data_IF_688615240470
#
_entry.id   IF_688615240470
#
_cell.length_a   1.000
_cell.length_b   1.000
_cell.length_c   1.000
_cell.angle_alpha   90.00
_cell.angle_beta   90.00
_cell.angle_gamma   90.00
#
_symmetry.space_group_name_H-M   'P 1'
#
loop_
_entity.id
_entity.type
_entity.pdbx_description
1 polymer ?
#
# COMPACT_ATOMS: atom_id res chain seq x y z
N UNK A 1 7.07 34.45 -21.50
CA UNK A 1 6.88 34.07 -20.01
C UNK A 1 5.81 34.44 -19.58
N UNK A 2 4.82 33.36 -18.68
CA UNK A 2 3.58 34.23 -18.28
C UNK A 2 4.48 34.74 -17.28
N UNK A 3 4.13 35.97 -16.50
CA UNK A 3 4.29 36.43 -15.20
C UNK A 3 3.88 35.64 -14.06
N UNK A 4 2.40 34.75 -14.50
CA UNK A 4 1.46 34.36 -13.19
C UNK A 4 2.26 33.21 -12.71
N UNK A 5 2.12 33.53 -11.24
CA UNK A 5 2.82 32.54 -10.56
C UNK A 5 2.50 31.63 -9.98
N UNK A 6 1.86 30.50 -9.82
CA UNK A 6 1.45 29.24 -9.20
C UNK A 6 2.06 28.76 -7.95
N UNK A 7 1.41 28.83 -6.97
CA UNK A 7 1.76 27.84 -5.98
C UNK A 7 1.52 26.55 -5.52
N UNK A 8 1.81 25.45 -5.27
CA UNK A 8 2.01 24.07 -5.14
C UNK A 8 2.35 23.78 -4.23
N UNK A 9 1.50 23.16 -3.02
CA UNK A 9 1.86 22.36 -2.11
C UNK A 9 1.84 21.21 -2.06
N UNK A 10 2.49 20.17 -1.44
CA UNK A 10 2.39 18.57 -1.50
C UNK A 10 3.14 18.45 -2.73
N UNK A 11 4.08 19.38 -3.47
CA UNK A 11 4.95 18.86 -4.18
C UNK A 11 5.70 17.95 -4.56
N UNK A 12 6.10 17.44 -2.78
CA UNK A 12 6.76 16.31 -3.14
C UNK A 12 5.79 14.91 -3.41
N UNK A 13 4.15 15.10 -2.94
CA UNK A 13 3.16 13.87 -3.27
C UNK A 13 3.07 13.45 -4.79
N UNK A 14 2.24 12.65 -4.68
CA UNK A 14 2.28 11.67 -6.41
C UNK A 14 1.50 12.43 -6.81
N UNK A 15 0.08 13.46 -6.67
CA UNK A 15 -0.35 14.33 -7.62
C UNK A 15 0.21 15.73 -7.78
N UNK A 16 1.02 16.49 -6.71
CA UNK A 16 1.65 17.53 -6.76
C UNK A 16 3.00 17.42 -7.94
N UNK A 17 3.68 15.93 -7.58
CA UNK A 17 4.88 16.25 -8.28
C UNK A 17 4.84 15.96 -9.71
N UNK A 18 3.38 15.74 -10.51
CA UNK A 18 3.10 15.77 -11.64
C UNK A 18 2.36 16.88 -12.29
N UNK A 19 1.34 17.50 -11.18
CA UNK A 19 1.11 19.05 -11.44
C UNK A 19 2.13 20.08 -12.14
N UNK A 20 3.39 20.22 -10.92
CA UNK A 20 3.88 21.29 -11.25
C UNK A 20 4.89 21.41 -12.50
N UNK A 21 5.29 19.74 -13.07
CA UNK A 21 5.60 19.48 -14.15
C UNK A 21 4.72 20.17 -15.61
N UNK A 22 3.34 19.75 -15.34
CA UNK A 22 2.36 20.13 -16.13
C UNK A 22 2.14 21.58 -15.97
N UNK A 23 2.06 22.32 -14.77
CA UNK A 23 2.22 23.85 -15.05
C UNK A 23 3.13 24.81 -15.58
N UNK A 24 4.33 24.25 -15.67
CA UNK A 24 5.54 24.63 -15.86
C UNK A 24 5.17 24.47 -17.70
N UNK A 25 5.31 23.23 -18.18
CA UNK A 25 4.73 23.07 -19.77
C UNK A 25 3.70 24.22 -20.12
N UNK A 26 2.33 24.55 -19.44
CA UNK A 26 1.50 25.37 -19.50
C UNK A 26 1.91 26.83 -18.92
N UNK A 27 3.08 27.00 -19.29
CA UNK A 27 3.78 28.38 -19.29
C UNK A 27 3.72 29.33 -17.44
N UNK A 28 3.60 28.69 -16.80
CA UNK A 28 3.05 29.06 -15.50
C UNK A 28 5.02 29.25 -15.11
N UNK A 29 4.91 30.27 -13.75
CA UNK A 29 5.72 30.25 -12.92
C UNK A 29 5.52 29.37 -12.35
N UNK A 30 6.39 28.50 -11.24
CA UNK A 30 6.28 27.41 -10.13
C UNK A 30 6.92 28.11 -9.02
N UNK A 31 6.18 27.92 -7.79
CA UNK A 31 6.75 28.19 -6.58
C UNK A 31 6.02 26.76 -6.14
N UNK A 32 6.96 26.22 -5.01
CA UNK A 32 6.79 25.52 -4.26
C UNK A 32 7.06 25.65 -2.83
N UNK A 33 5.95 24.70 -1.63
CA UNK A 33 6.14 24.57 -0.38
C UNK A 33 6.50 23.69 0.15
N UNK A 34 7.86 23.59 0.90
CA UNK A 34 8.16 22.04 0.80
C UNK A 34 9.05 22.15 2.30
N UNK A 35 8.88 21.12 3.08
CA UNK A 35 9.00 21.46 4.51
C UNK A 35 10.58 20.99 4.73
N UNK A 36 10.83 19.80 3.70
CA UNK A 36 12.70 19.66 3.90
C UNK A 36 12.56 19.56 2.17
N UNK A 37 13.38 20.84 1.68
CA UNK A 37 13.91 20.73 0.71
C UNK A 37 14.76 19.59 0.01
N UNK A 38 15.67 18.81 0.68
CA UNK A 38 16.30 17.86 0.71
C UNK A 38 15.67 16.59 0.09
N UNK A 39 14.37 16.45 0.46
CA UNK A 39 13.73 15.48 0.08
C UNK A 39 12.78 15.80 -1.30
N UNK A 40 13.07 16.85 -1.76
CA UNK A 40 12.55 17.39 -3.08
C UNK A 40 13.80 16.60 -4.19
N UNK A 41 13.65 15.08 -4.70
CA UNK A 41 14.71 14.92 -5.97
C UNK A 41 13.86 14.84 -7.17
N UNK A 42 12.93 16.05 -7.67
CA UNK A 42 12.58 16.40 -8.56
C UNK A 42 13.44 16.56 -9.85
N UNK A 43 13.23 16.31 -10.78
CA UNK A 43 14.24 16.45 -11.95
C UNK A 43 13.75 17.95 -12.58
N UNK A 44 12.72 18.20 -12.17
CA UNK A 44 12.24 19.92 -12.57
C UNK A 44 12.78 20.14 -11.46
N UNK A 45 13.14 20.06 -10.48
CA UNK A 45 13.60 20.82 -9.09
C UNK A 45 14.33 22.52 -9.53
N UNK A 46 15.40 22.46 -10.08
CA UNK A 46 16.28 23.39 -10.41
C UNK A 46 14.92 24.75 -11.60
N UNK A 47 13.96 24.42 -11.81
CA UNK A 47 13.12 25.48 -12.87
C UNK A 47 11.70 25.98 -11.87
N UNK A 48 12.00 25.43 -10.71
CA UNK A 48 10.67 26.33 -9.80
C UNK A 48 11.81 26.93 -8.52
N UNK A 49 10.98 27.60 -7.44
CA UNK A 49 10.35 28.48 -6.77
C UNK A 49 11.12 27.34 -5.14
N UNK A 50 12.11 27.13 -4.67
CA UNK A 50 11.44 26.02 -3.23
C UNK A 50 11.59 27.04 -1.97
N UNK A 51 10.52 27.05 -1.77
CA UNK A 51 9.94 27.74 -0.13
C UNK A 51 10.03 26.50 0.76
N UNK A 52 11.23 27.00 1.18
CA UNK A 52 11.08 26.00 2.93
C UNK A 52 10.68 26.49 3.95
N UNK A 53 9.78 25.79 4.16
CA UNK A 53 8.62 26.29 5.65
C UNK A 53 7.43 25.29 5.77
N UNK A 54 6.64 25.27 7.00
CA UNK A 54 6.04 24.24 7.77
C UNK A 54 4.76 25.28 7.15
N UNK A 55 3.76 24.33 6.68
CA UNK A 55 2.52 24.75 6.59
C UNK A 55 1.45 24.35 7.85
N UNK A 56 2.15 24.45 9.31
CA UNK A 56 1.36 24.69 10.15
C UNK A 56 1.67 26.20 10.85
N UNK A 57 2.79 27.04 10.22
CA UNK A 57 3.53 27.72 10.73
C UNK A 57 2.54 29.07 9.82
N UNK A 58 2.01 29.79 10.01
CA UNK A 58 0.98 30.93 9.35
C UNK A 58 2.02 32.16 8.58
N UNK A 59 3.41 32.59 9.31
CA UNK A 59 4.31 33.40 8.59
C UNK A 59 4.93 32.48 7.38
N UNK A 60 5.57 30.90 7.58
CA UNK A 60 6.03 30.20 6.32
C UNK A 60 5.29 30.73 5.17
N UNK A 61 3.59 30.02 5.47
CA UNK A 61 2.76 29.86 4.28
C UNK A 61 2.17 31.27 3.97
N UNK A 62 2.26 32.36 4.72
CA UNK A 62 1.86 34.15 4.06
C UNK A 62 3.45 33.71 2.98
N UNK A 63 4.63 33.73 3.43
CA UNK A 63 5.80 34.21 2.86
C UNK A 63 5.47 33.22 1.53
N UNK A 64 5.18 31.94 1.51
CA UNK A 64 4.95 31.22 -0.07
C UNK A 64 3.99 31.86 -0.50
N UNK A 65 3.03 32.41 -0.50
CA UNK A 65 1.59 32.68 -0.62
C UNK A 65 1.60 34.46 -1.42
N UNK A 66 3.33 34.90 -0.75
CA UNK A 66 3.19 36.22 -1.41
C UNK A 66 3.51 36.31 -3.09
N UNK A 67 2.68 37.25 -3.92
CA UNK A 67 2.61 37.54 -5.43
C UNK A 67 2.50 36.72 -6.21
N UNK A 68 1.32 35.71 -5.37
CA UNK A 68 1.06 33.99 -5.98
C UNK A 68 -0.29 34.51 -6.56
N UNK A 69 -0.48 33.85 -7.72
CA UNK A 69 -1.87 34.50 -8.95
C UNK A 69 -2.67 33.25 -8.01
N UNK A 70 -2.17 31.97 -8.17
CA UNK A 70 -3.05 30.74 -8.17
C UNK A 70 -2.29 29.81 -7.20
N UNK A 71 -2.94 29.26 -5.95
CA UNK A 71 -2.65 28.53 -5.13
C UNK A 71 -3.49 27.38 -4.78
N UNK A 72 -2.51 25.61 -5.00
CA UNK A 72 -2.77 24.39 -5.28
C UNK A 72 -2.44 23.46 -3.77
N UNK A 73 -3.71 23.76 -2.71
CA UNK A 73 -3.66 23.05 -1.66
C UNK A 73 -3.82 21.89 -1.80
N UNK A 74 -2.40 20.36 -1.88
CA UNK A 74 -2.48 19.05 -2.39
C UNK A 74 -1.91 18.82 -0.87
N UNK A 75 -1.58 19.25 0.35
CA UNK A 75 -1.53 18.67 1.64
C UNK A 75 -2.35 17.88 2.22
N UNK A 76 -2.13 16.55 2.79
CA UNK A 76 -2.95 15.72 3.13
C UNK A 76 -2.14 14.82 4.49
N UNK A 77 -2.74 14.71 5.89
CA UNK A 77 -2.02 13.99 6.88
C UNK A 77 -2.57 12.35 6.76
N UNK A 78 -1.91 11.53 5.63
CA UNK A 78 -1.97 10.29 6.02
C UNK A 78 -1.47 9.51 7.15
N UNK A 79 -0.28 10.14 7.40
CA UNK A 79 0.83 9.56 8.16
C UNK A 79 0.63 8.72 9.59
N UNK A 80 -0.74 8.99 9.86
CA UNK A 80 -1.52 7.63 11.10
C UNK A 80 -1.53 8.02 12.24
N UNK A 81 -1.08 9.49 12.71
CA UNK A 81 -0.57 9.77 13.86
C UNK A 81 -1.50 10.56 14.09
N UNK A 82 -2.19 10.74 15.59
CA UNK A 82 -2.84 11.81 16.29
C UNK A 82 -4.09 12.14 15.56
N UNK A 83 -4.80 12.99 15.87
CA UNK A 83 -6.21 13.61 15.44
C UNK A 83 -5.66 13.87 14.38
N UNK A 84 -5.80 13.69 13.39
CA UNK A 84 -5.94 14.12 11.99
C UNK A 84 -6.45 15.28 11.17
N UNK A 85 -7.62 14.81 11.63
CA UNK A 85 -9.03 15.90 11.29
C UNK A 85 -8.58 16.98 11.76
N UNK A 86 -8.33 17.71 12.84
CA UNK A 86 -7.70 18.25 13.44
C UNK A 86 -7.04 19.24 13.07
N UNK A 87 -5.66 18.41 12.34
CA UNK A 87 -4.75 18.99 12.13
C UNK A 87 -4.65 19.31 10.53
N UNK A 88 -5.92 18.80 9.88
CA UNK A 88 -6.27 19.05 8.28
C UNK A 88 -6.82 20.35 8.43
N UNK A 89 -7.63 20.36 9.40
CA UNK A 89 -8.37 21.88 9.50
C UNK A 89 -7.92 22.93 9.68
N UNK A 90 -6.83 22.52 10.78
CA UNK A 90 -5.52 23.92 11.20
C UNK A 90 -5.31 24.54 10.38
N UNK A 91 -4.46 23.40 9.22
CA UNK A 91 -3.64 24.09 8.35
C UNK A 91 -4.86 24.50 6.89
N UNK A 92 -5.56 24.19 6.75
CA UNK A 92 -6.30 24.36 5.84
C UNK A 92 -6.76 26.29 6.19
N UNK A 93 -7.37 26.48 7.45
CA UNK A 93 -7.59 27.40 8.05
C UNK A 93 -6.38 28.58 7.89
N UNK A 94 -5.49 28.05 8.41
CA UNK A 94 -3.89 28.79 8.05
C UNK A 94 -3.93 29.41 6.72
N UNK A 95 -4.10 28.42 5.76
CA UNK A 95 -3.82 28.33 4.46
C UNK A 95 -4.87 29.36 3.73
N UNK A 96 -6.17 28.91 3.95
CA UNK A 96 -7.12 30.18 3.86
C UNK A 96 -6.98 30.97 3.87
N UNK A 97 -6.62 31.83 5.55
CA UNK A 97 -6.05 32.93 5.71
C UNK A 97 -5.25 34.13 5.03
N UNK A 98 -4.09 33.17 5.04
CA UNK A 98 -2.78 33.43 4.49
C UNK A 98 -3.43 34.20 2.65
N UNK A 99 -4.10 33.08 2.33
CA UNK A 99 -4.21 33.26 0.78
C UNK A 99 -5.13 34.91 0.61
N UNK A 100 -6.23 35.08 1.19
CA UNK A 100 -7.05 35.68 1.52
C UNK A 100 -5.94 36.82 1.77
N UNK A 101 -5.13 36.89 2.72
CA UNK A 101 -4.23 38.34 3.33
C UNK A 101 -3.64 38.35 2.00
N UNK A 102 -2.66 37.98 1.06
CA UNK A 102 -1.46 37.56 0.60
C UNK A 102 -2.05 38.30 -0.83
N UNK A 103 -3.30 38.27 -1.06
CA UNK A 103 -4.50 38.65 -2.47
C UNK A 103 -4.42 37.68 -3.70
N UNK A 104 -3.83 36.23 -3.21
CA UNK A 104 -4.11 34.93 -4.21
C UNK A 104 -5.34 35.28 -5.01
N UNK A 105 -5.93 35.14 -6.12
CA UNK A 105 -6.48 35.08 -6.99
C UNK A 105 -7.78 33.96 -6.89
N UNK A 106 -6.77 32.34 -6.96
CA UNK A 106 -7.36 31.26 -7.20
C UNK A 106 -7.22 30.06 -5.98
N UNK A 107 -7.96 29.45 -5.47
CA UNK A 107 -7.55 28.39 -4.62
C UNK A 107 -7.95 27.29 -5.47
N UNK A 108 -6.99 26.50 -5.48
CA UNK A 108 -7.63 24.90 -6.43
C UNK A 108 -6.95 23.61 -5.19
N UNK A 109 -8.29 22.72 -4.83
CA UNK A 109 -8.24 22.13 -4.25
C UNK A 109 -8.37 20.57 -4.51
N UNK A 110 -7.77 19.29 -4.75
CA UNK A 110 -8.29 18.06 -5.17
C UNK A 110 -8.77 17.16 -3.97
N UNK A 111 -10.25 17.02 -3.68
CA UNK A 111 -11.24 16.44 -2.70
C UNK A 111 -11.04 15.08 -3.13
N UNK A 112 -12.41 14.71 -2.61
CA UNK A 112 -12.73 13.01 -3.33
C UNK A 112 -14.15 13.07 -3.35
N UNK A 113 -14.58 12.03 -4.70
CA UNK A 113 -15.92 11.76 -4.34
C UNK A 113 -16.24 10.80 -3.21
N UNK A 114 -17.25 11.23 -3.09
CA UNK A 114 -18.06 10.73 -1.75
C UNK A 114 -19.90 11.07 -2.07
N UNK A 115 -20.22 9.49 -1.32
CA UNK A 115 -21.97 9.74 -1.42
C UNK A 115 -22.60 11.44 0.00
N UNK A 116 -23.58 11.08 -0.48
CA UNK A 116 -24.47 12.10 0.67
C UNK A 116 -24.65 11.25 1.75
N UNK A 117 -24.30 11.90 3.17
CA UNK A 117 -24.75 11.34 3.91
C UNK A 117 -23.32 10.77 4.75
N UNK A 118 -23.26 9.64 5.55
CA UNK A 118 -22.43 8.93 6.62
C UNK A 118 -21.22 8.55 5.69
N UNK A 119 -19.69 10.11 6.15
CA UNK A 119 -18.47 9.56 5.69
C UNK A 119 -17.62 8.91 6.75
N UNK A 120 -16.94 8.01 6.08
CA UNK A 120 -15.37 7.67 6.99
C UNK A 120 -14.99 9.13 7.44
N UNK A 121 -13.72 8.60 8.68
CA UNK A 121 -13.28 10.22 9.21
C UNK A 121 -12.65 10.99 8.06
N UNK A 122 -11.94 9.96 7.18
CA UNK A 122 -10.69 10.26 6.05
C UNK A 122 -11.62 11.46 4.82
N UNK A 123 -12.98 10.95 4.36
CA UNK A 123 -13.41 11.54 3.69
C UNK A 123 -14.02 12.65 4.53
N UNK A 124 -14.70 12.94 5.42
CA UNK A 124 -15.41 13.81 6.33
C UNK A 124 -14.12 15.17 6.12
N UNK A 125 -13.09 14.69 6.69
CA UNK A 125 -11.89 15.76 6.82
C UNK A 125 -11.49 16.04 5.66
N UNK A 126 -11.82 15.26 4.35
CA UNK A 126 -11.75 16.02 2.91
C UNK A 126 -12.33 16.80 2.60
N UNK A 127 -13.76 16.45 2.86
CA UNK A 127 -15.52 17.03 2.72
C UNK A 127 -14.88 18.70 3.59
N UNK A 128 -14.59 18.55 4.74
CA UNK A 128 -14.26 20.00 5.66
C UNK A 128 -12.84 21.11 5.10
N UNK A 129 -11.76 20.50 4.89
CA UNK A 129 -10.70 21.20 3.90
C UNK A 129 -11.40 21.81 2.98
N UNK A 130 -12.51 20.88 2.13
CA UNK A 130 -12.73 21.75 0.74
C UNK A 130 -13.99 23.11 1.39
N UNK A 131 -15.02 22.56 2.35
CA UNK A 131 -15.60 23.91 2.76
C UNK A 131 -14.67 25.20 3.63
N UNK A 132 -13.53 24.48 3.90
CA UNK A 132 -12.74 25.54 4.92
C UNK A 132 -12.29 26.71 3.60
N UNK A 133 -11.81 26.23 2.77
CA UNK A 133 -11.60 26.77 1.59
C UNK A 133 -12.78 27.74 0.58
N UNK A 134 -13.09 26.96 0.59
CA UNK A 134 -14.16 27.41 0.06
C UNK A 134 -14.82 29.01 0.75
N UNK A 135 -15.31 28.48 1.62
CA UNK A 135 -15.16 29.55 2.80
C UNK A 135 -14.23 31.30 3.17
N UNK A 136 -12.67 30.66 2.32
CA UNK A 136 -11.62 31.80 2.24
C UNK A 136 -12.15 33.05 1.83
N UNK A 137 -13.08 32.70 0.73
CA UNK A 137 -13.24 34.40 0.39
C UNK A 137 -12.22 34.97 -0.65
N UNK A 138 -11.19 33.79 -1.05
CA UNK A 138 -10.70 33.62 -2.10
C UNK A 138 -11.47 32.44 -3.53
N UNK A 139 -11.85 33.10 -4.72
CA UNK A 139 -12.61 32.06 -5.23
C UNK A 139 -11.54 30.91 -5.44
N UNK A 140 -12.68 29.42 -5.12
CA UNK A 140 -11.79 28.31 -4.77
C UNK A 140 -12.51 27.40 -6.03
N UNK A 141 -11.58 26.16 -6.69
CA UNK A 141 -12.43 25.46 -7.12
C UNK A 141 -12.12 24.10 -6.29
N UNK A 142 -13.06 22.93 -5.93
CA UNK A 142 -12.21 21.96 -5.46
C UNK A 142 -12.95 20.66 -6.18
N UNK A 143 -11.35 20.29 -6.94
CA UNK A 143 -12.33 19.45 -7.78
C UNK A 143 -12.21 17.91 -6.86
N UNK A 144 -13.33 17.07 -6.80
CA UNK A 144 -13.60 15.79 -6.20
C UNK A 144 -13.32 14.60 -7.54
N UNK A 145 -12.26 13.99 -6.75
CA UNK A 145 -12.00 12.99 -7.94
C UNK A 145 -12.13 11.55 -7.10
N UNK A 146 -12.99 10.17 -8.23
CA UNK A 146 -12.78 9.26 -7.66
C UNK A 146 -11.38 8.45 -7.07
N UNK A 147 -11.39 7.30 -7.60
CA UNK A 147 -10.05 6.71 -7.87
C UNK A 147 -9.02 6.71 -8.34
N UNK A 148 -7.65 7.52 -8.26
CA UNK A 148 -7.24 8.33 -9.43
C UNK A 148 -5.70 6.95 -9.41
N UNK A 149 -5.98 6.45 -11.30
CA UNK A 149 -5.11 5.33 -11.46
C UNK A 149 -4.16 6.22 -12.04
N UNK A 150 -3.12 5.40 -11.66
CA UNK A 150 -1.98 5.99 -12.43
C UNK A 150 -0.59 4.95 -11.32
N UNK A 151 0.61 4.82 -11.88
CA UNK A 151 2.01 4.27 -11.31
C UNK A 151 2.55 5.39 -10.24
N UNK A 152 2.20 4.77 -9.23
CA UNK A 152 2.46 5.31 -8.07
C UNK A 152 1.68 5.84 -7.15
N UNK A 153 0.11 5.84 -7.30
CA UNK A 153 -1.09 6.05 -6.55
C UNK A 153 -1.46 5.19 -6.10
N UNK A 154 -1.21 5.23 -4.23
CA UNK A 154 -1.51 4.57 -3.46
C UNK A 154 -2.91 3.25 -3.49
N UNK A 155 -3.71 4.31 -4.52
CA UNK A 155 -5.29 3.84 -4.41
C UNK A 155 -5.25 2.52 -5.48
N UNK A 156 -4.36 3.10 -7.07
CA UNK A 156 -4.04 2.02 -7.70
C UNK A 156 -3.07 1.38 -7.45
N UNK A 157 -1.94 1.26 -6.42
CA UNK A 157 -1.39 -0.07 -5.58
C UNK A 157 -2.05 -0.29 -5.05
N UNK A 158 -2.53 -0.55 -4.24
CA UNK A 158 -3.83 -1.48 -3.58
C UNK A 158 -4.70 -2.11 -4.67
N UNK A 159 -5.61 -1.55 -5.38
CA UNK A 159 -6.06 -2.17 -6.26
C UNK A 159 -5.20 -3.75 -6.84
N UNK A 160 -4.05 -3.27 -7.30
CA UNK A 160 -3.06 -3.84 -8.16
C UNK A 160 -2.54 -4.97 -7.63
N UNK A 161 -1.73 -4.42 -6.48
CA UNK A 161 -1.80 -5.80 -5.33
C UNK A 161 -2.52 -6.60 -4.77
N UNK A 162 -3.88 -6.46 -4.69
CA UNK A 162 -4.93 -7.43 -4.48
C UNK A 162 -5.03 -8.36 -5.39
N UNK A 163 -5.12 -7.27 -6.77
CA UNK A 163 -5.30 -8.36 -8.42
C UNK A 163 -4.29 -9.67 -8.22
N UNK A 164 -2.87 -8.75 -8.18
CA UNK A 164 -1.64 -10.04 -8.59
C UNK A 164 -1.63 -10.98 -7.76
N UNK A 165 -1.80 -11.06 -5.99
CA UNK A 165 -1.63 -11.95 -5.19
C UNK A 165 -2.79 -12.52 -4.84
N UNK A 166 -3.84 -12.33 -5.18
CA UNK A 166 -5.17 -12.89 -4.60
C UNK A 166 -6.04 -13.60 -6.08
N UNK A 167 -5.52 -14.33 -6.68
CA UNK A 167 -6.30 -15.25 -8.00
C UNK A 167 -7.88 -15.17 -7.24
N UNK A 168 -8.21 -15.87 -6.47
CA UNK A 168 -9.33 -16.31 -5.58
C UNK A 168 -9.25 -15.55 -4.36
N UNK A 169 -10.79 -14.79 -4.17
CA UNK A 169 -11.00 -13.88 -2.73
C UNK A 169 -12.49 -14.14 -2.13
N UNK A 170 -12.49 -14.03 -1.15
CA UNK A 170 -13.69 -13.93 -0.50
C UNK A 170 -14.05 -12.46 -0.03
N UNK A 171 -14.63 -11.31 -0.26
CA UNK A 171 -14.50 -10.43 0.49
C UNK A 171 -15.85 -9.96 0.88
N UNK A 172 -15.82 -8.74 1.36
CA UNK A 172 -17.22 -8.60 1.90
C UNK A 172 -17.93 -7.38 0.80
N UNK A 173 -19.36 -7.48 1.44
CA UNK A 173 -20.20 -6.98 -0.03
C UNK A 173 -20.13 -5.76 -0.55
N UNK A 174 -19.22 -4.90 0.01
CA UNK A 174 -18.52 -2.88 -0.19
C UNK A 174 -17.75 -3.35 -1.87
N UNK A 175 -17.39 -4.21 -1.62
CA UNK A 175 -16.36 -4.66 -2.99
C UNK A 175 -17.41 -4.87 -4.49
N UNK A 176 -18.41 -4.46 -4.09
CA UNK A 176 -19.68 -4.12 -5.50
C UNK A 176 -19.80 -3.08 -5.36
N UNK A 177 -19.53 -2.20 -4.50
CA UNK A 177 -19.74 -0.68 -4.50
C UNK A 177 -19.39 0.03 -6.02
N UNK A 178 -20.10 1.31 -6.40
CA UNK A 178 -19.64 1.97 -7.56
C UNK A 178 -18.82 2.79 -7.38
N UNK A 179 -17.81 2.89 -8.06
CA UNK A 179 -16.43 3.87 -8.06
C UNK A 179 -16.18 4.10 -9.47
N UNK A 180 -15.98 5.04 -9.71
CA UNK A 180 -15.81 6.44 -11.27
C UNK A 180 -14.39 6.57 -10.92
N UNK A 181 -13.33 5.86 -11.15
CA UNK A 181 -12.35 6.19 -11.38
C UNK A 181 -11.32 7.07 -12.32
N UNK A 182 -10.60 7.59 -12.32
CA UNK A 182 -9.99 8.79 -13.33
C UNK A 182 -8.20 8.62 -13.47
N UNK A 183 -7.92 8.56 -14.78
CA UNK A 183 -6.68 8.57 -14.68
C UNK A 183 -5.94 9.87 -14.20
N UNK A 184 -4.88 9.74 -14.28
CA UNK A 184 -3.81 10.81 -13.12
C UNK A 184 -3.46 12.16 -14.43
N UNK A 185 -2.93 11.39 -15.40
CA UNK A 185 -3.42 12.50 -16.51
C UNK A 185 -4.38 13.37 -16.70
N UNK A 186 -5.12 13.06 -16.68
CA UNK A 186 -6.55 13.84 -17.07
C UNK A 186 -6.73 14.69 -15.22
N UNK A 187 -6.71 14.23 -14.03
CA UNK A 187 -6.44 15.11 -13.06
C UNK A 187 -5.64 16.01 -13.20
N UNK A 188 -4.54 15.82 -13.78
CA UNK A 188 -3.26 16.84 -13.71
C UNK A 188 -4.03 17.66 -14.84
N UNK A 189 -4.53 17.53 -15.57
CA UNK A 189 -5.23 18.61 -17.13
C UNK A 189 -6.39 19.45 -16.15
N UNK A 190 -7.29 18.79 -15.56
CA UNK A 190 -8.68 19.09 -14.70
C UNK A 190 -7.76 20.51 -13.92
N UNK A 191 -6.46 20.13 -13.21
CA UNK A 191 -5.60 20.84 -12.35
C UNK A 191 -5.12 21.78 -12.96
N UNK A 192 -4.77 21.73 -13.98
CA UNK A 192 -4.34 23.21 -14.77
C UNK A 192 -5.26 23.68 -15.22
N UNK A 193 -6.25 23.10 -16.08
CA UNK A 193 -7.08 24.02 -16.43
C UNK A 193 -7.72 25.19 -15.08
N UNK A 194 -8.22 24.05 -13.99
CA UNK A 194 -8.94 25.04 -13.07
C UNK A 194 -8.45 25.82 -12.35
N UNK A 195 -6.73 26.59 -13.23
CA UNK A 195 -6.51 28.28 -12.60
C UNK A 195 -7.33 29.32 -13.08
N UNK A 196 -7.32 28.84 -15.09
CA UNK A 196 -7.94 29.51 -15.22
C UNK A 196 -9.53 29.88 -15.17
N UNK A 197 -10.17 28.99 -14.25
CA UNK A 197 -11.66 29.28 -14.24
C UNK A 197 -12.34 30.95 -13.97
N UNK A 198 -13.60 31.03 -14.55
CA UNK A 198 -14.04 32.31 -14.20
C UNK A 198 -13.87 32.65 -12.33
N UNK A 199 -13.51 34.25 -12.07
CA UNK A 199 -13.95 34.26 -10.14
C UNK A 199 -15.11 33.84 -9.75
N UNK A 200 -16.08 33.48 -9.87
CA UNK A 200 -17.45 33.88 -9.79
C UNK A 200 -17.94 31.87 -9.65
N UNK A 201 -16.61 31.37 -10.20
CA UNK A 201 -16.74 29.77 -9.99
C UNK A 201 -16.05 29.01 -8.59
N UNK A 202 -16.97 29.46 -7.55
CA UNK A 202 -16.68 29.04 -6.12
C UNK A 202 -17.80 28.14 -5.35
N UNK A 203 -17.44 26.96 -6.27
CA UNK A 203 -18.01 25.49 -5.92
C UNK A 203 -17.14 24.18 -6.07
N UNK A 204 -17.89 23.36 -5.72
CA UNK A 204 -17.13 21.63 -5.49
C UNK A 204 -17.08 21.42 -7.32
N UNK A 205 -16.42 20.46 -7.78
CA UNK A 205 -16.57 20.06 -9.48
C UNK A 205 -16.51 18.59 -9.17
N UNK A 206 -17.51 17.87 -9.32
CA UNK A 206 -17.12 16.50 -9.64
C UNK A 206 -16.04 16.03 -10.55
N UNK A 207 -15.03 15.31 -10.96
CA UNK A 207 -14.34 14.72 -11.89
C UNK A 207 -14.00 12.98 -11.52
N UNK A 208 -14.20 12.47 -13.19
CA UNK A 208 -14.08 10.88 -13.22
C UNK A 208 -14.25 10.66 -14.25
N UNK A 209 -13.63 9.43 -14.98
CA UNK A 209 -13.67 8.56 -16.43
C UNK A 209 -15.58 8.65 -16.62
N UNK A 210 -15.46 8.11 -17.77
CA UNK A 210 -16.93 7.98 -18.21
C UNK A 210 -17.51 6.60 -17.62
N UNK A 211 -16.80 5.56 -16.78
CA UNK A 211 -16.82 4.16 -16.76
C UNK A 211 -17.34 4.49 -15.04
N UNK A 212 -18.69 3.80 -14.69
CA UNK A 212 -18.98 3.68 -13.30
C UNK A 212 -18.69 1.95 -12.69
N UNK A 213 -17.53 1.79 -12.17
CA UNK A 213 -17.12 0.42 -12.22
C UNK A 213 -17.21 -0.12 -10.60
N UNK A 214 -17.58 -1.32 -10.62
CA UNK A 214 -17.16 -2.25 -9.17
C UNK A 214 -15.72 -2.14 -8.98
N UNK A 215 -15.33 -2.43 -7.36
CA UNK A 215 -13.88 -3.05 -7.36
C UNK A 215 -13.55 -4.02 -7.86
N UNK A 216 -15.14 -5.43 -7.73
CA UNK A 216 -14.92 -6.58 -8.56
C UNK A 216 -14.08 -6.37 -9.92
N UNK A 217 -15.36 -5.53 -10.70
CA UNK A 217 -14.88 -5.22 -12.61
C UNK A 217 -13.60 -4.81 -12.51
N UNK A 218 -13.20 -3.64 -11.41
CA UNK A 218 -11.96 -2.94 -11.88
C UNK A 218 -10.91 -4.11 -11.45
N UNK A 219 -11.10 -4.87 -10.56
CA UNK A 219 -10.07 -6.40 -10.07
C UNK A 219 -9.66 -7.02 -11.60
N UNK A 220 -11.09 -7.21 -11.95
CA UNK A 220 -11.26 -8.61 -13.23
C UNK A 220 -10.81 -7.68 -14.83
N UNK A 221 -11.08 -6.48 -15.11
CA UNK A 221 -10.10 -5.73 -15.79
C UNK A 221 -8.83 -5.96 -16.31
N UNK A 222 -8.41 -5.30 -14.66
CA UNK A 222 -7.07 -5.03 -14.50
C UNK A 222 -6.44 -6.38 -14.71
N UNK A 223 -7.23 -7.70 -14.17
CA UNK A 223 -6.48 -8.74 -15.01
C UNK A 223 -6.43 -9.54 -16.07
N UNK A 224 -6.99 -9.16 -16.92
CA UNK A 224 -7.44 -9.31 -18.10
C UNK A 224 -6.15 -8.18 -19.18
N UNK A 225 -6.37 -6.88 -18.42
CA UNK A 225 -5.08 -6.03 -19.35
C UNK A 225 -3.73 -6.68 -18.63
N UNK A 226 -3.37 -6.90 -17.40
CA UNK A 226 -2.03 -7.22 -17.05
C UNK A 226 -1.69 -8.78 -17.67
N UNK A 227 -2.49 -9.61 -18.46
CA UNK A 227 -2.67 -10.85 -18.64
C UNK A 227 -2.46 -11.98 -17.23
N UNK A 228 -3.22 -11.42 -16.60
CA UNK A 228 -3.43 -12.73 -15.41
C UNK A 228 -4.36 -13.45 -15.81
N UNK A 229 -4.46 -14.80 -14.84
CA UNK A 229 -5.55 -15.22 -14.96
C UNK A 229 -6.65 -15.12 -14.41
N UNK A 230 -8.09 -15.05 -15.10
CA UNK A 230 -9.34 -14.66 -14.40
C UNK A 230 -9.30 -14.79 -13.08
N UNK A 231 -9.97 -13.49 -12.17
CA UNK A 231 -9.96 -13.46 -10.86
C UNK A 231 -11.60 -13.79 -10.68
N UNK A 232 -11.62 -14.81 -9.49
CA UNK A 232 -12.75 -15.76 -9.00
C UNK A 232 -12.63 -14.47 -7.81
N UNK A 233 -13.50 -13.80 -7.46
CA UNK A 233 -14.10 -12.80 -6.45
C UNK A 233 -15.35 -12.91 -5.95
N UNK A 234 -15.65 -13.46 -4.73
CA UNK A 234 -17.00 -13.69 -4.34
C UNK A 234 -17.10 -12.49 -3.16
N UNK A 235 -18.50 -12.42 -2.92
CA UNK A 235 -18.66 -11.04 -1.80
C UNK A 235 -19.71 -12.13 -0.97
N UNK A 236 -19.36 -11.54 0.33
CA UNK A 236 -20.07 -12.33 2.07
C UNK A 236 -20.87 -10.89 2.26
N UNK A 237 -21.69 -11.40 3.39
CA UNK A 237 -22.50 -10.31 3.92
C UNK A 237 -21.50 -9.73 5.02
N UNK A 238 -21.29 -10.16 5.78
CA UNK A 238 -20.19 -9.58 7.12
C UNK A 238 -18.75 -10.88 6.75
N UNK A 239 -17.47 -9.62 6.51
CA UNK A 239 -16.79 -9.61 6.81
C UNK A 239 -15.96 -8.78 7.63
N UNK A 240 -16.06 -8.62 9.05
CA UNK A 240 -15.98 -7.86 9.94
C UNK A 240 -14.42 -7.09 9.53
N UNK A 241 -14.43 -5.28 9.25
CA UNK A 241 -13.31 -4.47 8.34
C UNK A 241 -12.42 -5.04 9.52
N UNK A 242 -12.24 -5.51 10.53
CA UNK A 242 -11.00 -5.99 11.66
C UNK A 242 -10.27 -6.85 11.08
N UNK A 243 -10.75 -8.02 10.68
CA UNK A 243 -9.93 -9.13 10.17
C UNK A 243 -9.36 -8.79 8.97
N UNK A 244 -10.10 -8.34 8.00
CA UNK A 244 -9.48 -7.64 6.36
C UNK A 244 -8.15 -7.02 6.85
N UNK A 245 -7.88 -6.35 7.99
CA UNK A 245 -6.72 -5.17 8.02
C UNK A 245 -5.48 -5.99 8.54
N UNK A 246 -5.79 -7.21 8.93
CA UNK A 246 -4.58 -7.87 9.62
C UNK A 246 -3.85 -8.48 8.37
N UNK A 247 -4.67 -8.77 7.26
CA UNK A 247 -4.22 -9.74 6.24
C UNK A 247 -3.21 -8.73 4.81
N UNK A 248 -4.33 -7.25 4.98
CA UNK A 248 -3.68 -6.79 4.39
C UNK A 248 -1.88 -6.12 4.34
N UNK A 249 -1.66 -6.01 5.50
CA UNK A 249 -0.28 -6.13 6.09
C UNK A 249 1.16 -6.65 5.31
N UNK A 250 0.17 -7.79 5.59
CA UNK A 250 1.24 -9.10 4.69
C UNK A 250 0.78 -9.41 3.16
N UNK A 251 0.18 -9.00 2.66
CA UNK A 251 -0.29 -9.06 1.47
C UNK A 251 0.04 -7.91 0.44
N UNK A 252 0.27 -6.78 0.94
CA UNK A 252 0.52 -6.02 0.49
C UNK A 252 1.30 -4.76 0.97
N UNK A 253 2.31 -4.53 0.41
CA UNK A 253 3.52 -3.37 0.88
C UNK A 253 2.92 -2.00 1.49
N UNK A 254 1.65 -1.67 1.16
CA UNK A 254 1.07 -0.44 1.50
C UNK A 254 1.01 -0.16 2.69
N UNK A 255 1.83 0.69 3.67
CA UNK A 255 0.98 0.62 5.26
C UNK A 255 0.13 1.01 5.60
N UNK A 256 0.30 0.15 6.92
CA UNK A 256 -1.36 -0.22 7.84
C UNK A 256 -2.03 1.37 8.24
N UNK A 257 -1.79 2.40 8.43
CA UNK A 257 -2.18 3.39 8.36
C UNK A 257 -2.71 4.07 6.77
N UNK A 258 -2.24 4.30 6.02
CA UNK A 258 -2.44 4.00 4.38
C UNK A 258 -3.95 3.16 4.45
N UNK A 259 -3.52 1.94 4.31
CA UNK A 259 -4.34 1.05 4.02
C UNK A 259 -5.82 1.12 5.00
N UNK A 260 -6.23 1.49 6.13
CA UNK A 260 -6.89 1.55 6.48
C UNK A 260 -7.75 2.90 6.90
N UNK A 261 -7.53 4.26 6.28
CA UNK A 261 -8.78 5.07 5.64
C UNK A 261 -8.89 4.93 4.24
N UNK A 262 -7.74 4.05 3.72
CA UNK A 262 -8.59 3.50 2.37
C UNK A 262 -9.47 2.82 1.79
N UNK A 263 -9.68 1.86 2.86
CA UNK A 263 -10.33 0.73 2.80
C UNK A 263 -11.82 1.40 3.70
N UNK A 264 -11.67 2.58 4.28
CA UNK A 264 -12.97 3.20 5.01
C UNK A 264 -13.74 4.07 4.07
N UNK A 265 -12.79 4.27 3.05
CA UNK A 265 -13.36 5.54 1.66
C UNK A 265 -13.92 4.12 0.95
N UNK A 266 -13.15 3.21 0.85
CA UNK A 266 -13.79 1.80 -0.48
C UNK A 266 -15.33 1.20 0.25
N UNK A 267 -15.88 1.31 1.55
CA UNK A 267 -16.79 1.25 2.00
C UNK A 267 -18.28 2.09 1.15
N UNK A 268 -17.92 3.38 0.73
CA UNK A 268 -19.51 4.31 0.09
C UNK A 268 -18.85 3.92 -1.51
N UNK A 269 -19.99 4.23 -1.92
CA UNK A 269 -20.00 4.65 -3.69
C UNK A 269 -18.99 5.96 -3.93
N UNK A 270 -18.65 6.20 -5.09
CA UNK A 270 -17.43 7.47 -5.15
C UNK A 270 -17.81 7.36 -6.71
N UNK A 271 -19.06 8.16 -6.83
CA UNK A 271 -19.68 8.12 -8.12
C UNK A 271 -19.59 10.06 -8.32
N UNK A 272 -19.48 10.17 -9.58
CA UNK A 272 -19.91 11.81 -9.54
C UNK A 272 -21.60 12.29 -9.75
N UNK A 273 -21.75 12.98 -9.32
CA UNK A 273 -23.33 13.91 -8.85
C UNK A 273 -23.63 14.27 -10.19
N UNK A 274 -22.37 14.95 -10.87
CA UNK A 274 -22.38 16.17 -11.81
C UNK A 274 -21.64 16.14 -12.94
N UNK A 275 -21.81 16.56 -14.39
CA UNK A 275 -20.66 16.10 -15.09
C UNK A 275 -20.15 17.21 -15.98
N UNK A 276 -20.50 18.75 -15.20
CA UNK A 276 -20.24 19.88 -15.68
C UNK A 276 -18.71 19.80 -15.79
N UNK A 277 -17.99 19.14 -14.90
CA UNK A 277 -16.32 19.55 -15.39
C UNK A 277 -15.45 19.60 -17.02
N UNK A 278 -16.54 18.80 -17.94
CA UNK A 278 -16.24 18.95 -19.48
C UNK A 278 -16.65 20.79 -20.07
N UNK A 279 -17.46 21.04 -19.61
CA UNK A 279 -17.95 22.26 -19.76
C UNK A 279 -16.97 23.27 -19.30
N UNK A 280 -16.84 23.25 -17.78
CA UNK A 280 -16.09 23.89 -16.92
C UNK A 280 -14.37 24.22 -17.29
N UNK A 281 -13.60 23.20 -17.61
CA UNK A 281 -12.47 22.81 -17.96
C UNK A 281 -12.08 22.40 -19.13
N UNK A 282 -12.69 21.78 -20.10
CA UNK A 282 -12.46 21.25 -21.29
C UNK A 282 -11.93 19.48 -21.01
N UNK A 283 -12.40 18.79 -21.78
CA UNK A 283 -11.61 17.38 -21.82
C UNK A 283 -9.99 17.60 -22.24
N UNK A 284 -9.16 16.90 -21.84
CA UNK A 284 -7.70 16.36 -22.99
C UNK A 284 -7.72 16.35 -23.94
N UNK A 285 -6.72 16.47 -24.63
CA UNK A 285 -6.33 16.15 -25.81
C UNK A 285 -6.78 14.70 -25.99
N UNK A 286 -7.81 14.15 -27.10
CA UNK A 286 -8.17 12.86 -27.09
C UNK A 286 -9.07 12.19 -26.37
N UNK A 287 -9.49 13.30 -25.22
CA UNK A 287 -10.87 12.71 -24.27
C UNK A 287 -10.28 11.99 -23.30
N UNK A 288 -10.96 12.03 -22.14
CA UNK A 288 -11.14 11.25 -21.14
C UNK A 288 -10.20 9.49 -21.39
N UNK A 289 -9.54 9.42 -20.24
CA UNK A 289 -8.83 7.78 -20.89
C UNK A 289 -9.68 7.16 -20.01
N UNK A 290 -10.34 5.93 -20.59
CA UNK A 290 -11.12 4.91 -19.97
C UNK A 290 -10.09 4.00 -19.01
N UNK A 291 -10.71 3.16 -18.11
CA UNK A 291 -9.91 2.19 -17.33
C UNK A 291 -8.58 1.81 -17.76
N UNK A 292 -9.17 0.88 -18.54
CA UNK A 292 -8.26 -0.18 -19.29
C UNK A 292 -6.96 0.27 -20.28
N UNK A 293 -7.04 1.35 -20.51
CA UNK A 293 -5.69 2.62 -20.68
C UNK A 293 -4.87 2.61 -19.72
N UNK A 294 -5.58 3.67 -18.57
CA UNK A 294 -5.15 4.04 -17.34
C UNK A 294 -4.51 2.87 -16.54
N UNK A 295 -4.83 1.77 -16.97
CA UNK A 295 -4.23 0.44 -15.93
C UNK A 295 -3.27 0.35 -16.84
N UNK A 296 -3.05 0.11 -18.67
CA UNK A 296 -1.94 0.07 -19.49
C UNK A 296 -0.88 1.05 -18.98
N UNK A 297 -1.52 2.24 -19.17
CA UNK A 297 -0.31 2.96 -18.81
C UNK A 297 0.52 3.00 -17.77
N UNK A 298 -0.30 3.18 -16.79
CA UNK A 298 0.49 2.62 -15.07
C UNK A 298 1.04 1.54 -14.63
N UNK A 299 0.57 0.26 -15.85
CA UNK A 299 1.28 -0.94 -15.76
C UNK A 299 2.70 -0.81 -16.78
N UNK A 300 2.72 0.11 -17.25
CA UNK A 300 4.00 -0.23 -18.54
C UNK A 300 5.75 -0.70 -18.35
N UNK A 301 5.49 -0.05 -17.13
CA UNK A 301 7.04 -0.39 -16.50
C UNK A 301 7.14 -1.28 -15.56
N UNK A 302 6.13 -2.14 -14.76
CA UNK A 302 5.83 -3.11 -14.02
C UNK A 302 5.08 -4.73 -14.59
N UNK A 303 6.34 -5.64 -13.90
CA UNK A 303 5.84 -6.68 -14.15
C UNK A 303 4.51 -7.67 -13.07
N UNK A 304 3.69 -7.70 -13.69
CA UNK A 304 2.47 -8.10 -13.23
C UNK A 304 2.35 -9.78 -12.84
N UNK A 305 3.33 -10.23 -13.36
CA UNK A 305 3.67 -11.74 -13.25
C UNK A 305 4.47 -12.22 -12.11
N UNK A 306 5.15 -11.12 -11.52
CA UNK A 306 6.45 -11.35 -10.36
C UNK A 306 6.14 -12.41 -9.55
N UNK A 307 4.63 -12.03 -8.78
CA UNK A 307 4.40 -12.18 -7.64
C UNK A 307 3.81 -14.18 -7.88
N UNK A 308 3.71 -14.28 -9.17
CA UNK A 308 2.84 -15.69 -9.15
C UNK A 308 3.99 -16.41 -9.74
N UNK A 309 5.05 -16.14 -10.59
CA UNK A 309 6.54 -16.34 -10.20
C UNK A 309 7.31 -16.97 -9.38
N UNK A 310 6.85 -15.89 -8.30
CA UNK A 310 7.73 -15.82 -6.78
C UNK A 310 7.23 -16.88 -6.19
N UNK A 311 6.14 -16.73 -6.10
CA UNK A 311 5.01 -17.56 -5.40
C UNK A 311 5.42 -19.59 -5.90
N UNK A 312 5.48 -19.53 -6.96
CA UNK A 312 5.18 -21.29 -7.57
C UNK A 312 6.57 -20.85 -7.62
N UNK A 313 7.62 -20.50 -7.34
CA UNK A 313 9.12 -20.95 -6.84
C UNK A 313 9.28 -21.04 -5.40
N UNK A 314 8.96 -20.53 -4.37
CA UNK A 314 9.10 -20.26 -3.15
C UNK A 314 8.09 -21.98 -2.73
N UNK A 315 6.92 -21.86 -3.55
CA UNK A 315 5.81 -22.58 -3.12
C UNK A 315 6.55 -24.33 -3.50
N UNK A 316 7.39 -24.35 -4.32
CA UNK A 316 7.85 -25.77 -5.11
C UNK A 316 9.00 -26.28 -3.93
N UNK A 317 9.75 -25.28 -3.20
CA UNK A 317 10.69 -25.39 -2.17
C UNK A 317 10.16 -25.79 -1.27
N UNK A 318 9.07 -25.35 -0.55
CA UNK A 318 8.70 -25.33 0.64
C UNK A 318 7.77 -26.84 0.77
N UNK A 319 7.53 -26.97 -0.56
CA UNK A 319 6.30 -28.46 -0.70
C UNK A 319 7.78 -29.51 -0.77
N UNK A 320 8.44 -29.18 -1.79
CA UNK A 320 9.28 -30.08 -1.43
C UNK A 320 10.49 -30.60 -0.26
N UNK A 321 10.89 -29.37 0.83
CA UNK A 321 10.95 -29.58 1.87
C UNK A 321 9.73 -29.94 2.97
N UNK A 322 8.60 -29.89 2.75
CA UNK A 322 7.28 -30.74 3.60
C UNK A 322 6.84 -32.06 3.46
N UNK A 323 7.65 -32.70 2.21
CA UNK A 323 7.59 -33.68 1.69
C UNK A 323 8.69 -34.61 1.68
N UNK A 324 10.06 -34.11 2.25
CA UNK A 324 11.30 -34.89 2.62
C UNK A 324 11.01 -34.62 3.97
N UNK A 325 10.79 -33.91 4.97
CA UNK A 325 10.45 -33.47 6.52
C UNK A 325 9.69 -35.19 6.72
N UNK A 326 8.21 -35.38 6.00
CA UNK A 326 7.20 -35.90 5.90
C UNK A 326 7.58 -37.53 5.89
N UNK A 327 8.30 -37.50 4.58
CA UNK A 327 8.93 -39.03 4.50
C UNK A 327 10.12 -39.71 5.77
N UNK A 328 10.82 -38.51 6.18
CA UNK A 328 12.10 -38.51 6.72
C UNK A 328 11.33 -38.97 8.66
N UNK A 329 9.99 -38.66 8.73
CA UNK A 329 9.34 -38.26 10.46
C UNK A 329 8.94 -39.53 10.41
N UNK A 330 9.10 -40.65 11.40
CA UNK A 330 8.29 -41.40 11.78
C UNK A 330 8.00 -41.71 13.08
N UNK A 331 6.79 -40.85 13.48
CA UNK A 331 5.69 -41.00 14.98
C UNK A 331 5.42 -42.26 15.43
N UNK A 332 5.11 -43.01 14.58
CA UNK A 332 4.92 -44.43 15.11
C UNK A 332 5.38 -45.45 15.10
N UNK A 333 7.75 -44.85 15.28
CA UNK A 333 8.42 -45.85 15.10
C UNK A 333 8.33 -46.41 16.61
N UNK A 334 8.80 -47.78 16.82
CA UNK A 334 9.01 -48.09 18.36
C UNK A 334 9.70 -47.45 19.25
N UNK A 335 10.96 -46.96 18.57
CA UNK A 335 11.63 -46.22 19.32
C UNK A 335 11.35 -44.67 19.23
N UNK A 336 10.25 -44.26 18.93
CA UNK A 336 9.68 -42.91 18.98
C UNK A 336 8.74 -42.55 20.11
N UNK A 337 7.89 -44.13 20.20
CA UNK A 337 6.78 -44.61 21.41
C UNK A 337 8.02 -44.58 22.39
N UNK A 338 8.83 -45.39 22.54
CA UNK A 338 9.76 -45.55 24.23
C UNK A 338 10.49 -44.06 24.51
N UNK A 339 10.33 -42.88 23.91
CA UNK A 339 11.24 -41.98 24.66
C UNK A 339 9.85 -41.47 25.41
N UNK A 340 10.81 -40.91 26.51
CA UNK A 340 10.19 -40.26 27.93
C UNK A 340 10.30 -38.60 27.27
N UNK A 341 8.61 -38.63 27.39
CA UNK A 341 8.42 -37.09 26.49
C UNK A 341 7.85 -36.63 27.75
N UNK A 342 7.92 -35.22 27.81
CA UNK A 342 7.79 -34.13 28.82
C UNK A 342 6.03 -33.89 28.74
N UNK A 343 5.60 -33.78 29.98
CA UNK A 343 4.24 -33.78 30.01
C UNK A 343 3.35 -32.63 29.50
N UNK A 344 4.18 -31.50 29.15
CA UNK A 344 4.04 -30.60 28.38
C UNK A 344 3.51 -30.80 27.38
N UNK A 345 4.61 -31.80 26.33
CA UNK A 345 4.46 -32.01 24.92
C UNK A 345 2.83 -31.95 24.39
N UNK A 346 3.00 -31.49 23.43
CA UNK A 346 1.30 -31.40 22.50
C UNK A 346 1.28 -32.44 21.89
N UNK A 347 -0.18 -32.85 21.72
CA UNK A 347 -0.44 -34.19 20.61
C UNK A 347 -0.63 -34.15 19.63
N UNK A 348 -0.12 -35.71 19.48
CA UNK A 348 1.09 -35.41 17.87
C UNK A 348 0.24 -34.81 16.80
N UNK A 349 -0.94 -35.00 16.56
CA UNK A 349 -1.62 -33.92 16.15
C UNK A 349 -1.49 -32.73 15.65
N UNK A 350 -0.94 -32.10 16.84
CA UNK A 350 -0.91 -30.49 16.68
C UNK A 350 0.21 -30.14 16.15
N UNK A 351 1.39 -31.33 15.36
CA UNK A 351 2.74 -30.82 14.89
C UNK A 351 2.20 -30.66 13.23
N UNK A 352 1.77 -31.56 12.70
CA UNK A 352 1.19 -31.72 11.45
C UNK A 352 0.44 -30.20 11.00
N UNK A 353 -0.80 -29.92 11.71
CA UNK A 353 -1.45 -28.64 12.02
C UNK A 353 -0.58 -27.76 11.79
N UNK A 354 0.46 -27.41 12.71
CA UNK A 354 1.29 -26.21 12.90
C UNK A 354 1.96 -25.94 11.87
N UNK A 355 2.83 -27.37 11.50
CA UNK A 355 3.11 -27.39 10.20
C UNK A 355 3.08 -26.79 8.85
N UNK A 356 1.73 -27.26 9.04
CA UNK A 356 0.97 -27.02 7.27
C UNK A 356 0.85 -25.67 7.98
N UNK A 357 0.26 -24.76 8.65
CA UNK A 357 0.11 -23.42 9.07
C UNK A 357 1.14 -22.60 8.44
N UNK A 358 2.20 -23.19 9.17
CA UNK A 358 3.67 -22.39 9.33
C UNK A 358 4.65 -22.69 7.88
N UNK A 359 3.88 -23.48 6.82
CA UNK A 359 4.81 -23.56 5.63
C UNK A 359 4.14 -23.18 4.84
N UNK A 360 2.46 -22.66 4.94
CA UNK A 360 1.97 -21.64 4.08
C UNK A 360 1.94 -20.44 4.61
N UNK A 361 2.29 -20.13 5.98
CA UNK A 361 2.70 -18.85 6.49
C UNK A 361 4.17 -18.42 5.80
N UNK A 362 5.23 -18.86 5.64
CA UNK A 362 6.43 -18.78 5.07
C UNK A 362 6.51 -18.64 3.98
N UNK A 363 5.89 -19.71 3.14
CA UNK A 363 5.94 -19.52 1.88
C UNK A 363 4.95 -17.89 1.22
N UNK A 364 4.23 -17.62 1.69
CA UNK A 364 3.56 -16.40 1.58
C UNK A 364 4.70 -15.09 1.85
N UNK A 365 4.97 -15.33 3.10
CA UNK A 365 5.83 -14.39 3.77
C UNK A 365 7.02 -14.12 2.74
N UNK A 366 8.00 -15.28 2.52
CA UNK A 366 9.24 -15.04 1.76
C UNK A 366 8.86 -14.81 0.08
N UNK A 367 7.54 -15.42 -0.34
CA UNK A 367 6.91 -14.56 -1.66
C UNK A 367 6.70 -12.99 -1.55
N UNK A 368 6.30 -12.64 -0.67
CA UNK A 368 6.45 -11.03 -0.52
C UNK A 368 7.16 -10.31 -0.26
N UNK A 369 8.45 -10.87 0.73
CA UNK A 369 9.53 -10.64 0.87
C UNK A 369 10.44 -10.16 -0.23
N UNK A 370 10.47 -11.41 -1.27
CA UNK A 370 11.29 -11.12 -2.81
C UNK A 370 10.65 -10.45 -3.94
N UNK A 371 9.66 -10.61 -3.45
CA UNK A 371 8.34 -9.73 -4.22
C UNK A 371 8.99 -7.93 -4.58
N UNK A 372 8.69 -7.94 -2.63
CA UNK A 372 8.73 -6.31 -2.66
C UNK A 372 10.31 -5.84 -2.57
N UNK A 373 11.19 -6.25 -2.11
CA UNK A 373 12.41 -5.96 -2.19
C UNK A 373 12.70 -5.84 -4.13
N UNK A 374 12.87 -7.06 -4.76
CA UNK A 374 13.19 -6.74 -6.52
C UNK A 374 12.16 -5.27 -6.78
N UNK A 375 10.54 -5.90 -6.57
CA UNK A 375 10.01 -4.25 -6.96
C UNK A 375 10.50 -2.89 -6.73
N UNK A 376 11.16 -2.61 -5.43
CA UNK A 376 12.03 -1.46 -5.06
C UNK A 376 13.21 -1.32 -5.80
N UNK A 377 13.59 -1.97 -6.29
CA UNK A 377 15.08 -1.94 -6.95
C UNK A 377 16.32 -2.92 -5.99
N UNK A 378 15.49 -2.99 -4.96
CA UNK A 378 17.23 -3.87 -3.99
C UNK A 378 17.25 -5.38 -4.14
N UNK A 379 17.88 -5.38 -5.38
CA UNK A 379 17.94 -7.05 -5.92
C UNK A 379 18.83 -8.16 -5.28
N UNK A 380 19.79 -7.07 -4.62
CA UNK A 380 21.07 -7.40 -4.22
C UNK A 380 20.24 -8.31 -2.91
N UNK A 381 19.41 -7.72 -2.14
CA UNK A 381 18.84 -8.24 -0.69
C UNK A 381 17.96 -9.43 -0.90
N UNK A 382 16.94 -8.86 -1.76
CA UNK A 382 16.33 -9.98 -2.18
C UNK A 382 16.81 -11.36 -2.65
N UNK A 383 17.90 -11.17 -3.31
CA UNK A 383 19.03 -12.40 -3.60
C UNK A 383 19.75 -12.61 -2.25
N UNK A 384 20.11 -12.55 -1.54
CA UNK A 384 20.42 -12.72 -0.10
C UNK A 384 19.48 -13.44 0.90
N UNK A 385 18.29 -12.62 0.53
CA UNK A 385 17.07 -13.45 1.64
C UNK A 385 16.24 -14.51 0.89
N UNK A 386 16.44 -14.88 -0.61
CA UNK A 386 16.32 -16.07 -0.79
C UNK A 386 17.50 -17.16 -0.57
N UNK A 387 18.33 -16.91 -0.35
CA UNK A 387 19.67 -17.93 -0.19
C UNK A 387 19.67 -18.48 1.05
N UNK A 388 18.97 -17.17 2.14
CA UNK A 388 19.04 -17.74 3.69
C UNK A 388 17.64 -18.20 3.89
N UNK A 389 16.67 -18.12 3.39
CA UNK A 389 15.19 -18.66 3.30
C UNK A 389 15.65 -20.35 2.44
N UNK A 390 16.50 -20.56 1.48
CA UNK A 390 17.07 -22.06 0.82
C UNK A 390 18.01 -22.55 1.79
N UNK A 391 18.52 -21.69 2.44
CA UNK A 391 19.33 -22.42 3.86
C UNK A 391 18.52 -23.11 4.93
N UNK A 392 17.46 -22.43 5.53
CA UNK A 392 16.31 -22.51 6.41
C UNK A 392 15.72 -23.50 5.53
N UNK A 393 15.03 -24.01 4.92
CA UNK A 393 14.42 -25.08 4.13
C UNK A 393 15.51 -26.38 4.14
N UNK A 394 16.81 -26.32 3.93
CA UNK A 394 17.38 -27.22 4.32
C UNK A 394 17.75 -27.96 5.27
N UNK A 395 17.88 -27.06 6.80
CA UNK A 395 18.09 -27.06 7.87
C UNK A 395 16.42 -27.88 8.44
N UNK A 396 15.66 -27.61 7.65
CA UNK A 396 14.04 -28.09 8.33
C UNK A 396 14.17 -29.02 8.17
N UNK A 397 14.46 -29.52 6.55
CA UNK A 397 14.45 -30.98 6.33
C UNK A 397 15.32 -32.12 6.98
N UNK A 398 16.62 -31.24 7.40
CA UNK A 398 17.93 -31.87 7.89
C UNK A 398 17.51 -32.46 9.24
N UNK A 399 16.70 -31.57 10.21
CA UNK A 399 16.01 -31.77 11.14
C UNK A 399 15.54 -33.31 11.74
N UNK A 400 14.86 -33.15 10.30
CA UNK A 400 13.55 -34.84 10.85
C UNK A 400 14.28 -36.06 10.31
N UNK A 401 15.63 -35.71 9.60
CA UNK A 401 16.73 -36.98 9.11
C UNK A 401 17.13 -36.97 10.67
N UNK A 402 17.66 -36.24 11.32
CA UNK A 402 18.56 -36.20 12.62
C UNK A 402 18.10 -36.97 13.53
N UNK A 403 16.69 -36.26 14.15
CA UNK A 403 15.45 -36.72 15.41
C UNK A 403 15.35 -38.27 14.60
N UNK A 404 14.59 -38.00 13.63
CA UNK A 404 13.79 -39.73 13.23
C UNK A 404 14.73 -40.90 12.69
N UNK A 405 15.66 -40.56 11.84
CA UNK A 405 16.64 -41.41 11.44
C UNK A 405 17.54 -41.85 11.99
N UNK A 406 18.39 -40.76 12.28
CA UNK A 406 19.81 -40.74 13.06
C UNK A 406 19.55 -41.32 14.50
N UNK A 407 18.44 -41.22 15.05
CA UNK A 407 17.98 -41.26 16.40
C UNK A 407 19.34 -40.58 17.51
N UNK A 408 19.75 -39.13 16.99
CA UNK A 408 20.98 -38.64 17.44
C UNK A 408 20.40 -37.39 18.36
N UNK A 409 19.55 -37.61 19.45
CA UNK A 409 19.37 -36.30 19.77
C UNK A 409 19.85 -35.04 20.56
N UNK A 410 20.99 -34.90 20.70
CA UNK A 410 21.86 -33.96 20.97
C UNK A 410 22.13 -33.18 19.67
N UNK A 411 22.80 -33.85 18.47
CA UNK A 411 23.05 -33.42 17.38
C UNK A 411 21.42 -32.54 16.59
N UNK A 412 20.27 -33.40 17.13
CA UNK A 412 19.21 -33.08 16.74
C UNK A 412 18.45 -31.73 17.24
N UNK A 413 19.14 -31.90 18.49
CA UNK A 413 19.19 -30.37 19.59
C UNK A 413 19.65 -29.29 19.04
N UNK A 414 20.88 -29.23 18.84
CA UNK A 414 21.72 -28.75 17.63
C UNK A 414 21.35 -28.04 16.54
N UNK A 415 20.93 -29.08 15.69
CA UNK A 415 20.14 -28.89 14.31
C UNK A 415 19.25 -28.39 14.74
N UNK A 416 18.30 -27.95 15.42
CA UNK A 416 17.13 -27.36 15.92
C UNK A 416 17.22 -25.87 15.88
N UNK A 417 18.44 -26.16 17.22
CA UNK A 417 18.78 -24.51 17.77
C UNK A 417 19.29 -23.55 16.27
N UNK A 418 20.14 -24.09 15.19
CA UNK A 418 20.48 -23.85 14.33
C UNK A 418 19.24 -23.25 13.32
N UNK A 419 17.84 -24.07 13.09
CA UNK A 419 17.14 -23.85 12.52
C UNK A 419 16.09 -22.70 12.90
N UNK A 420 16.19 -22.54 14.44
CA UNK A 420 15.84 -21.71 15.18
C UNK A 420 16.40 -19.95 15.26
N UNK A 421 17.98 -20.23 14.61
CA UNK A 421 18.43 -18.98 14.69
C UNK A 421 18.40 -18.64 13.37
N UNK A 422 18.36 -19.20 12.35
CA UNK A 422 17.79 -19.38 11.37
C UNK A 422 16.78 -18.50 10.86
N UNK A 423 15.70 -18.80 11.51
CA UNK A 423 14.54 -18.43 11.07
C UNK A 423 14.19 -17.25 12.01
N UNK A 424 15.24 -16.42 13.11
CA UNK A 424 15.38 -15.37 13.43
C UNK A 424 16.28 -14.31 12.54
N UNK A 425 17.10 -14.79 11.71
CA UNK A 425 17.75 -14.30 10.95
C UNK A 425 16.79 -13.64 9.74
N UNK A 426 15.88 -14.57 8.76
CA UNK A 426 14.82 -14.46 8.47
C UNK A 426 13.95 -13.23 8.95
N UNK A 427 13.63 -13.38 9.74
CA UNK A 427 13.07 -12.22 10.26
C UNK A 427 13.50 -10.63 10.52
N UNK A 428 14.42 -10.43 10.71
CA UNK A 428 15.04 -9.56 10.75
C UNK A 428 15.19 -9.11 9.09
N UNK A 429 15.32 -10.18 8.18
CA UNK A 429 15.32 -9.52 6.51
C UNK A 429 14.45 -8.99 6.72
N UNK A 430 13.19 -10.08 6.33
CA UNK A 430 12.03 -9.49 6.41
C UNK A 430 11.61 -8.04 6.80
N UNK A 431 11.90 -7.55 7.80
CA UNK A 431 11.59 -6.82 8.30
C UNK A 431 11.89 -5.06 7.10
N UNK A 432 13.08 -5.27 6.41
CA UNK A 432 13.42 -4.26 5.50
C UNK A 432 12.34 -4.50 4.74
N UNK A 433 11.22 -5.25 4.16
CA UNK A 433 10.32 -5.18 3.42
C UNK A 433 8.75 -5.36 4.18
N UNK A 434 8.71 -4.83 5.93
CA UNK A 434 7.43 -4.21 5.89
C UNK A 434 7.63 -5.65 7.61
N UNK A 435 6.73 -4.78 8.89
CA UNK A 435 6.65 -5.34 9.45
C UNK A 435 5.70 -6.81 10.00
N UNK A 436 4.69 -6.71 8.97
CA UNK A 436 3.45 -7.90 8.64
C UNK A 436 4.44 -8.85 8.42
N UNK A 437 5.46 -9.00 7.47
CA UNK A 437 6.34 -10.07 7.21
C UNK A 437 6.91 -10.41 8.12
N UNK A 438 8.17 -9.34 8.94
CA UNK A 438 8.88 -9.75 10.33
C UNK A 438 8.15 -10.82 11.38
N UNK A 439 6.91 -10.02 11.10
CA UNK A 439 5.83 -10.63 12.03
C UNK A 439 5.63 -12.34 11.87
N UNK A 440 5.57 -12.32 10.42
CA UNK A 440 4.98 -13.77 10.58
C UNK A 440 6.66 -14.90 10.41
N UNK A 441 7.43 -14.66 10.01
CA UNK A 441 8.78 -15.44 10.47
C UNK A 441 9.34 -15.07 11.92
N UNK A 442 8.68 -13.97 12.45
CA UNK A 442 8.71 -14.38 13.92
C UNK A 442 8.05 -15.38 14.57
N UNK A 443 6.85 -15.74 14.01
CA UNK A 443 6.02 -16.58 14.03
C UNK A 443 6.34 -18.25 14.44
N UNK A 444 7.10 -17.99 13.28
CA UNK A 444 7.99 -19.23 12.84
C UNK A 444 9.04 -19.99 13.74
N UNK A 445 10.10 -18.52 13.95
CA UNK A 445 11.56 -19.12 14.83
C UNK A 445 11.03 -18.64 15.95
N UNK A 446 9.69 -18.37 16.43
CA UNK A 446 9.12 -19.03 17.92
C UNK A 446 8.90 -20.27 17.87
N UNK A 447 8.32 -20.68 16.99
CA UNK A 447 7.97 -22.43 16.85
C UNK A 447 9.25 -23.11 16.69
N UNK A 448 10.06 -22.92 16.28
CA UNK A 448 11.64 -23.63 15.65
C UNK A 448 11.79 -23.40 17.15
N UNK A 449 12.30 -22.27 17.72
CA UNK A 449 12.48 -22.34 19.32
C UNK A 449 11.98 -23.12 20.33
N UNK A 450 10.50 -22.93 20.40
CA UNK A 450 9.96 -24.46 20.99
C UNK A 450 10.16 -25.47 20.80
N UNK A 451 10.22 -26.23 19.31
CA UNK A 451 10.71 -27.19 19.10
C UNK A 451 12.39 -27.73 19.26
N UNK A 452 12.95 -27.02 19.68
CA UNK A 452 14.85 -26.81 20.42
C UNK A 452 14.29 -26.79 21.77
N UNK A 453 13.45 -26.41 22.46
CA UNK A 453 13.61 -26.66 24.03
C UNK A 453 12.88 -28.13 24.10
N UNK A 454 12.00 -28.69 23.17
CA UNK A 454 11.39 -29.61 23.33
C UNK A 454 12.33 -30.82 22.93
N UNK A 455 13.31 -30.71 21.40
CA UNK A 455 14.32 -31.53 21.25
C UNK A 455 15.19 -31.61 22.65
N UNK A 456 15.94 -30.83 23.27
CA UNK A 456 16.62 -30.83 24.52
C UNK A 456 16.00 -31.03 25.71
N UNK A 457 14.68 -31.14 25.81
CA UNK A 457 13.75 -32.03 27.23
C UNK A 457 14.07 -33.17 26.85
N UNK A 458 13.59 -33.81 25.65
CA UNK A 458 13.97 -35.45 25.13
C UNK A 458 14.92 -35.77 25.22
N UNK A 459 16.55 -35.09 25.00
CA UNK A 459 17.33 -35.30 24.54
C UNK A 459 17.73 -35.58 26.48
N UNK A 460 17.56 -34.39 26.97
CA UNK A 460 18.13 -34.69 28.78
C UNK A 460 17.32 -35.74 29.53
N UNK A 461 15.83 -36.42 28.92
CA UNK A 461 15.48 -37.26 29.76
C UNK A 461 15.45 -38.66 29.25
N UNK A 462 16.11 -38.71 28.08
CA UNK A 462 16.44 -39.52 27.27
C UNK A 462 17.83 -40.01 27.06
N UNK A 463 18.96 -39.91 28.02
CA UNK A 463 20.24 -39.96 28.08
C UNK A 463 20.87 -41.39 27.23
N UNK A 464 21.48 -41.48 26.25
CA UNK A 464 21.93 -42.67 26.10
C UNK A 464 23.54 -42.38 26.01
#
# INVERSE_FOLDING_TARGET
>A
MSDRIALVTGATGYVGGRLVPALLAAGWRVRVLVRTPARLKADWRDRVEVVAGDAAAAGDVLAALTGVDVAYYLLHSMDGRGDFRTRDRRLAETFAQAARNAGVRRLVYLSGLHPPGGLSDHLASRVEVGEILLRSGVPTAVLQAGVVLGAGSASFDMLRHLTERLPAAVGPKWLRNRIQPIAIDDVVHYLVRAADLPPDVNRTIDVGSDEVLTYVEMMRRYAKVAGLRPRLIGTVPVLTPWLASHWVGVVTPVPAGIAKPLVGSLIHDAVKREDDARDLLGDPPGGLKGFDEAVRLATASIDPKRWSRTLRRVGAGVAATAVAGSLLTDPSSAWYRGLRKPAWQPPAVAFPVVWTGLYTLVTVAATATSADLEERGRDAEAAEFRRAFGLNLVLNATWSALFFRAHHLPLATAGAAVLAGSAVDLARRAAQAGPGKAAAFGGYAAWCTFATVLSAALARRNPR
#
